data_IF_796276567627
#
_entry.id   IF_796276567627
#
_cell.length_a   1.000
_cell.length_b   1.000
_cell.length_c   1.000
_cell.angle_alpha   90.00
_cell.angle_beta   90.00
_cell.angle_gamma   90.00
#
_symmetry.space_group_name_H-M   'P 1'
#
loop_
_entity.id
_entity.type
_entity.pdbx_description
1 polymer ?
#
# COMPACT_ATOMS: atom_id res chain seq x y z
N UNK A 1 11.40 -35.65 43.16
CA UNK A 1 11.20 -37.23 42.72
C UNK A 1 9.94 -37.32 42.03
N UNK A 2 10.53 -38.06 40.71
CA UNK A 2 9.07 -38.74 40.11
C UNK A 2 9.29 -39.91 40.37
N UNK A 3 8.34 -40.94 40.24
CA UNK A 3 8.87 -42.42 40.28
C UNK A 3 9.43 -43.21 38.47
N UNK A 4 9.22 -44.68 38.44
CA UNK A 4 9.61 -44.97 37.37
C UNK A 4 8.30 -45.66 36.82
N UNK A 5 8.10 -45.59 35.37
CA UNK A 5 7.97 -46.86 34.46
C UNK A 5 7.33 -47.91 35.03
N UNK A 6 5.91 -48.38 34.67
CA UNK A 6 5.61 -49.94 34.37
C UNK A 6 4.78 -49.93 32.81
N UNK A 7 5.11 -50.85 31.98
CA UNK A 7 4.70 -51.43 30.83
C UNK A 7 3.46 -52.04 31.42
N UNK A 8 2.28 -52.00 30.63
CA UNK A 8 1.38 -53.09 30.41
C UNK A 8 0.75 -53.54 29.17
N UNK A 9 0.96 -54.87 28.77
CA UNK A 9 0.13 -55.08 27.46
C UNK A 9 -0.81 -55.85 27.11
N UNK A 10 -1.78 -56.22 26.63
CA UNK A 10 -2.24 -57.55 26.75
C UNK A 10 -2.67 -57.80 24.94
N UNK A 11 -2.19 -59.33 24.95
CA UNK A 11 -2.29 -60.30 23.80
C UNK A 11 -3.16 -61.17 23.62
N UNK A 12 -4.41 -60.72 22.30
CA UNK A 12 -4.98 -61.39 21.86
C UNK A 12 -4.54 -61.86 20.42
N UNK A 13 -4.79 -62.97 19.96
CA UNK A 13 -4.06 -63.74 19.09
C UNK A 13 -4.36 -65.03 18.09
N UNK A 14 -4.63 -64.94 16.41
CA UNK A 14 -5.13 -66.11 15.81
C UNK A 14 -6.31 -66.23 15.62
N UNK A 15 -7.50 -66.95 15.09
CA UNK A 15 -6.88 -67.92 13.37
C UNK A 15 -7.92 -68.01 13.00
N UNK A 16 -7.80 -68.63 11.38
CA UNK A 16 -6.87 -69.24 10.46
C UNK A 16 -7.58 -69.01 8.88
N UNK A 17 -6.97 -68.60 7.80
CA UNK A 17 -7.01 -69.32 6.44
C UNK A 17 -8.71 -68.96 5.69
N UNK A 18 -8.44 -69.47 4.41
CA UNK A 18 -8.33 -69.92 3.52
C UNK A 18 -7.95 -69.76 2.19
N UNK A 19 -6.84 -70.04 1.53
CA UNK A 19 -6.50 -70.20 -0.49
C UNK A 19 -7.21 -68.98 -1.30
N UNK A 20 -6.86 -68.57 -2.45
CA UNK A 20 -6.10 -69.10 -3.46
C UNK A 20 -6.49 -70.10 -4.23
N UNK A 21 -7.04 -69.50 -5.65
CA UNK A 21 -5.68 -69.64 -6.71
C UNK A 21 -5.87 -68.98 -7.76
N UNK A 22 -5.69 -68.54 -8.67
CA UNK A 22 -5.30 -68.25 -9.93
C UNK A 22 -4.40 -67.59 -10.50
N UNK A 23 -3.69 -68.25 -11.24
CA UNK A 23 -2.11 -68.22 -12.34
C UNK A 23 -2.76 -67.60 -13.43
N UNK A 24 -2.42 -66.55 -14.92
CA UNK A 24 -2.33 -66.74 -16.37
C UNK A 24 -2.34 -65.52 -16.18
N UNK A 25 -1.36 -64.87 -17.18
CA UNK A 25 -0.58 -63.38 -18.30
C UNK A 25 -0.99 -63.91 -19.36
N UNK A 26 -1.40 -62.68 -19.74
CA UNK A 26 -1.18 -61.90 -21.33
C UNK A 26 -0.86 -60.44 -21.21
N UNK A 27 -0.13 -59.66 -21.92
CA UNK A 27 0.75 -58.46 -22.12
C UNK A 27 0.04 -57.32 -23.09
N UNK A 28 -0.75 -56.07 -22.23
CA UNK A 28 -1.19 -55.07 -22.85
C UNK A 28 -0.17 -53.95 -22.74
N UNK A 29 1.13 -53.28 -23.63
CA UNK A 29 1.33 -52.22 -23.66
C UNK A 29 1.41 -50.98 -22.47
N UNK A 30 2.99 -51.10 -21.51
CA UNK A 30 3.20 -49.81 -21.10
C UNK A 30 2.99 -48.55 -22.01
N UNK A 31 2.64 -47.69 -22.10
CA UNK A 31 2.66 -46.27 -22.56
C UNK A 31 4.07 -45.31 -21.87
N UNK A 32 5.01 -45.25 -22.89
CA UNK A 32 6.19 -44.52 -22.09
C UNK A 32 6.09 -43.34 -22.01
N UNK A 33 5.71 -42.53 -21.42
CA UNK A 33 5.25 -41.25 -21.43
C UNK A 33 5.23 -40.32 -20.11
N UNK A 34 5.91 -39.25 -20.15
CA UNK A 34 6.36 -38.74 -19.11
C UNK A 34 6.03 -38.49 -17.58
N UNK A 35 7.16 -38.33 -16.87
CA UNK A 35 6.79 -38.60 -15.65
C UNK A 35 6.30 -37.40 -15.04
N UNK A 36 5.93 -37.53 -13.57
CA UNK A 36 5.60 -36.47 -12.72
C UNK A 36 5.22 -35.28 -12.88
N UNK A 37 3.43 -35.01 -12.96
CA UNK A 37 3.20 -33.66 -13.10
C UNK A 37 2.70 -33.47 -11.77
N UNK A 38 3.87 -32.65 -11.30
CA UNK A 38 3.43 -32.17 -10.06
C UNK A 38 2.43 -30.99 -10.05
N UNK A 39 1.19 -30.88 -9.32
CA UNK A 39 -0.24 -30.32 -9.47
C UNK A 39 0.47 -29.06 -9.14
N UNK A 40 1.07 -28.22 -9.61
CA UNK A 40 1.35 -26.69 -10.03
C UNK A 40 0.13 -26.13 -9.64
N UNK A 41 0.19 -25.51 -8.24
CA UNK A 41 -0.44 -24.16 -7.57
C UNK A 41 -0.20 -23.35 -8.14
N UNK A 42 -1.50 -23.01 -9.34
CA UNK A 42 -1.49 -22.11 -9.72
C UNK A 42 -1.94 -20.66 -8.95
N UNK A 43 -1.10 -19.91 -8.30
CA UNK A 43 -2.03 -18.88 -7.69
C UNK A 43 -2.13 -17.63 -8.66
N UNK A 44 -3.31 -17.66 -9.21
CA UNK A 44 -3.99 -16.72 -10.21
C UNK A 44 -4.43 -15.64 -9.40
N UNK A 45 -3.56 -15.07 -8.05
CA UNK A 45 -3.89 -14.06 -7.68
C UNK A 45 -4.31 -13.06 -8.58
N UNK A 46 -5.28 -12.65 -9.35
CA UNK A 46 -5.30 -11.43 -9.62
C UNK A 46 -4.40 -10.12 -9.61
N UNK A 47 -3.23 -9.49 -10.60
CA UNK A 47 -2.00 -8.83 -10.23
C UNK A 47 -3.09 -7.69 -9.80
N UNK A 48 -3.19 -6.64 -8.94
CA UNK A 48 -3.92 -5.59 -8.46
C UNK A 48 -3.47 -4.32 -9.23
N UNK A 49 -3.78 -3.91 -10.36
CA UNK A 49 -3.65 -3.09 -10.81
C UNK A 49 -2.73 -1.90 -10.39
N UNK A 50 -1.46 -1.72 -9.92
CA UNK A 50 -0.35 -0.81 -9.44
C UNK A 50 -0.48 0.27 -10.45
N UNK A 51 -0.93 1.43 -10.58
CA UNK A 51 -1.37 2.40 -11.33
C UNK A 51 -2.68 2.24 -11.61
N UNK A 52 -3.80 2.28 -10.99
CA UNK A 52 -5.07 1.83 -11.13
C UNK A 52 -5.07 3.67 -11.04
N UNK A 53 -5.99 4.23 -12.26
CA UNK A 53 -6.61 5.55 -12.46
C UNK A 53 -7.88 6.06 -11.02
N UNK A 54 -7.70 6.96 -10.50
CA UNK A 54 -8.57 6.91 -9.28
C UNK A 54 -10.04 7.77 -10.64
N UNK A 55 -11.17 7.78 -9.90
CA UNK A 55 -12.45 7.72 -10.56
C UNK A 55 -12.70 9.36 -9.97
N UNK A 56 -13.40 10.66 -10.27
CA UNK A 56 -13.33 11.99 -10.30
C UNK A 56 -13.98 11.72 -8.69
N UNK A 57 -14.92 11.24 -7.97
CA UNK A 57 -15.58 10.89 -7.25
C UNK A 57 -14.38 10.56 -5.57
N UNK A 58 -13.93 9.34 -6.09
CA UNK A 58 -12.92 9.31 -5.13
C UNK A 58 -11.61 10.27 -4.95
N UNK A 59 -11.48 11.02 -6.68
CA UNK A 59 -10.83 12.08 -6.06
C UNK A 59 -10.58 13.11 -5.53
N UNK A 60 -12.19 14.08 -5.34
CA UNK A 60 -12.31 14.68 -4.85
C UNK A 60 -13.04 14.20 -3.90
N UNK A 61 -13.53 13.31 -2.63
CA UNK A 61 -13.07 12.68 -1.72
C UNK A 61 -12.26 12.28 -0.88
N UNK A 62 -10.93 12.32 -2.17
CA UNK A 62 -9.53 11.84 -1.26
C UNK A 62 -8.96 13.82 -0.92
N UNK A 63 -8.97 14.08 -2.11
CA UNK A 63 -8.59 16.01 -1.79
C UNK A 63 -9.73 16.50 -0.61
N UNK A 64 -11.15 16.66 -0.14
CA UNK A 64 -11.83 16.78 0.54
C UNK A 64 -11.31 16.26 2.45
N UNK A 65 -10.70 15.19 2.34
CA UNK A 65 -10.06 14.18 3.22
C UNK A 65 -8.75 14.89 3.73
N UNK A 66 -7.93 15.55 2.73
CA UNK A 66 -6.56 15.85 2.90
C UNK A 66 -6.69 17.43 3.42
N UNK A 67 -7.88 18.06 2.53
CA UNK A 67 -8.22 19.09 3.28
C UNK A 67 -9.09 19.39 4.90
N UNK A 68 -9.47 18.63 5.29
CA UNK A 68 -10.36 18.34 6.73
C UNK A 68 -9.23 17.84 7.11
N UNK A 69 -8.59 16.79 6.85
CA UNK A 69 -7.06 16.41 8.27
C UNK A 69 -6.80 17.24 8.07
N UNK A 70 -6.22 18.38 7.23
CA UNK A 70 -5.34 19.75 7.44
C UNK A 70 -6.00 20.66 8.21
N UNK A 71 -7.16 20.88 8.53
CA UNK A 71 -7.94 21.78 9.15
C UNK A 71 -7.65 20.98 10.76
N UNK A 72 -7.98 20.12 11.24
CA UNK A 72 -8.21 19.26 12.19
C UNK A 72 -6.71 19.40 12.91
N UNK A 73 -5.74 18.96 12.25
CA UNK A 73 -4.69 19.08 12.23
C UNK A 73 -3.75 20.02 13.00
N UNK A 74 -4.64 21.36 13.07
CA UNK A 74 -4.06 22.39 13.28
C UNK A 74 -4.97 23.08 14.57
N UNK A 75 -5.45 22.21 14.47
CA UNK A 75 -6.59 22.40 16.47
C UNK A 75 -6.14 22.03 16.62
N UNK A 76 -5.54 20.93 16.60
CA UNK A 76 -4.94 19.96 17.41
C UNK A 76 -5.65 18.86 17.45
N UNK A 77 -6.70 18.91 16.96
CA UNK A 77 -8.20 17.50 17.04
C UNK A 77 -6.71 16.25 16.57
N UNK A 78 -6.21 15.72 16.92
CA UNK A 78 -5.59 14.79 16.29
C UNK A 78 -6.05 13.68 15.85
N UNK A 79 -7.14 12.89 17.02
CA UNK A 79 -7.97 11.55 16.54
C UNK A 79 -9.15 11.89 15.22
N UNK A 80 -9.61 13.07 15.67
CA UNK A 80 -10.05 13.18 14.59
C UNK A 80 -9.69 13.48 13.37
N UNK A 81 -8.06 14.28 12.90
CA UNK A 81 -7.38 14.17 11.79
C UNK A 81 -7.00 13.07 11.32
N UNK A 82 -7.05 11.92 11.99
CA UNK A 82 -6.01 10.93 11.57
C UNK A 82 -6.85 10.14 10.68
N UNK A 83 -7.79 9.83 10.56
CA UNK A 83 -9.08 8.58 9.48
C UNK A 83 -8.91 9.83 8.18
N UNK A 84 -9.18 11.21 8.47
CA UNK A 84 -8.83 12.06 7.13
C UNK A 84 -7.17 12.13 6.47
N UNK A 85 -6.40 12.00 7.36
CA UNK A 85 -4.64 11.87 7.02
C UNK A 85 -4.78 10.75 6.33
N UNK A 86 -5.53 9.86 6.98
CA UNK A 86 -5.01 8.32 6.45
C UNK A 86 -5.62 8.06 5.21
N UNK A 87 -6.56 8.77 4.78
CA UNK A 87 -6.95 8.20 3.21
C UNK A 87 -6.20 9.23 2.42
N UNK A 88 -5.90 10.45 2.58
CA UNK A 88 -4.78 11.35 1.61
C UNK A 88 -3.60 10.74 1.52
N UNK A 89 -2.88 9.88 3.01
CA UNK A 89 -1.68 9.65 3.36
C UNK A 89 -1.42 7.89 2.37
N UNK A 90 -2.48 7.19 2.61
CA UNK A 90 -2.42 6.53 1.19
C UNK A 90 -2.88 6.45 0.20
N UNK A 91 -2.97 7.46 -0.46
CA UNK A 91 -3.02 7.94 -2.05
C UNK A 91 -1.22 8.62 -2.41
N UNK A 92 -0.39 8.83 -1.24
CA UNK A 92 0.50 9.50 -1.63
C UNK A 92 1.20 10.70 -1.27
N UNK A 93 0.14 11.39 -0.34
CA UNK A 93 -0.12 13.01 -0.66
C UNK A 93 1.05 13.24 0.54
N UNK A 94 2.29 13.45 0.33
CA UNK A 94 3.39 13.76 1.25
C UNK A 94 3.04 14.66 2.76
N UNK A 95 2.43 15.61 2.59
CA UNK A 95 2.09 16.51 4.14
C UNK A 95 1.20 15.76 5.04
N UNK A 96 -0.17 14.75 4.28
CA UNK A 96 -1.00 13.99 5.31
C UNK A 96 0.09 12.64 5.57
N UNK A 97 0.87 12.00 4.52
CA UNK A 97 1.75 10.98 5.01
C UNK A 97 2.62 11.35 6.94
N UNK A 98 3.33 12.35 6.39
CA UNK A 98 4.36 13.39 7.49
C UNK A 98 3.22 13.67 8.47
N UNK A 99 1.98 14.01 8.73
CA UNK A 99 1.09 14.28 9.60
C UNK A 99 0.88 12.71 10.33
N UNK A 100 0.24 11.73 9.59
CA UNK A 100 0.14 10.57 10.27
C UNK A 100 1.35 9.87 10.81
N UNK A 101 2.46 10.16 10.46
CA UNK A 101 3.97 9.51 10.96
C UNK A 101 3.98 10.87 12.34
N UNK A 102 3.95 11.82 12.45
CA UNK A 102 3.80 12.58 13.25
C UNK A 102 2.97 12.34 14.43
N UNK A 103 1.17 12.01 14.33
CA UNK A 103 0.51 11.51 15.21
C UNK A 103 0.85 10.16 16.44
N UNK A 104 1.45 9.40 15.23
CA UNK A 104 1.68 8.02 15.45
C UNK A 104 3.30 7.83 16.03
N UNK A 105 4.36 8.96 16.01
CA UNK A 105 5.50 9.70 16.38
C UNK A 105 4.82 9.71 17.97
N UNK A 106 4.18 10.53 18.60
CA UNK A 106 3.76 11.42 19.75
C UNK A 106 2.69 10.43 20.36
N UNK A 107 1.69 10.17 19.69
CA UNK A 107 0.78 9.37 20.90
C UNK A 107 -0.20 10.63 21.57
N UNK A 108 -0.06 11.07 20.85
CA UNK A 108 -1.30 12.30 21.09
C UNK A 108 -2.29 12.39 20.95
N UNK A 109 -3.75 12.99 22.17
CA UNK A 109 -5.00 13.08 21.55
C UNK A 109 -5.76 12.08 21.93
N UNK A 110 -5.46 10.74 22.50
CA UNK A 110 -5.90 9.27 22.85
C UNK A 110 -5.34 8.34 21.62
N UNK A 111 -4.33 8.86 20.69
CA UNK A 111 -4.31 7.97 19.57
C UNK A 111 -2.97 7.29 20.25
N UNK A 112 -3.07 6.15 20.18
CA UNK A 112 -2.03 5.16 20.75
C UNK A 112 -0.05 5.46 20.02
N UNK A 113 0.45 5.53 20.77
CA UNK A 113 1.90 5.73 19.95
C UNK A 113 2.41 4.20 19.11
N UNK A 114 2.91 4.69 17.78
CA UNK A 114 3.16 3.78 16.63
C UNK A 114 4.71 4.14 16.11
N UNK A 115 5.85 4.10 17.21
CA UNK A 115 7.02 5.02 16.36
C UNK A 115 7.49 4.09 15.23
N UNK A 116 6.71 2.70 14.81
CA UNK A 116 7.06 1.50 13.86
C UNK A 116 6.55 2.19 12.71
N UNK A 117 5.19 2.17 12.80
CA UNK A 117 4.75 2.94 11.34
C UNK A 117 4.66 4.43 11.26
N UNK A 118 4.90 4.96 12.19
CA UNK A 118 5.51 6.38 12.51
C UNK A 118 6.58 6.84 11.62
N UNK A 119 7.86 5.88 11.48
CA UNK A 119 9.41 6.15 10.76
C UNK A 119 8.60 5.46 9.13
N UNK A 120 7.87 4.29 8.67
CA UNK A 120 6.98 3.95 7.75
C UNK A 120 6.79 4.90 7.00
N UNK A 121 5.69 5.91 7.78
CA UNK A 121 4.87 6.94 7.11
C UNK A 121 5.73 8.22 6.88
N UNK A 122 6.88 8.53 7.42
CA UNK A 122 7.89 9.44 7.52
C UNK A 122 9.00 9.25 6.39
N UNK A 123 9.44 8.12 6.19
CA UNK A 123 10.19 7.11 5.33
C UNK A 123 9.60 7.72 3.45
N UNK A 124 8.89 7.48 3.47
CA UNK A 124 7.49 7.63 2.49
C UNK A 124 7.04 8.84 2.33
N UNK A 125 7.02 9.65 3.15
CA UNK A 125 6.68 11.45 2.87
C UNK A 125 8.22 11.52 2.55
N UNK A 126 9.91 11.31 2.86
CA UNK A 126 10.57 12.47 3.18
C UNK A 126 11.51 11.92 1.66
N UNK A 127 11.12 12.01 0.97
CA UNK A 127 11.75 12.41 -0.54
C UNK A 127 12.13 12.91 -1.14
N UNK A 128 13.40 13.63 -2.24
CA UNK A 128 13.98 14.50 -2.89
C UNK A 128 13.37 15.61 -3.13
N UNK A 129 12.22 15.39 -4.02
CA UNK A 129 10.72 16.21 -4.34
C UNK A 129 9.78 16.43 -2.91
N UNK A 130 10.20 16.42 -2.14
CA UNK A 130 9.17 16.93 -0.73
C UNK A 130 9.73 18.32 -0.27
N UNK A 131 8.42 18.61 0.92
CA UNK A 131 9.02 19.81 1.33
C UNK A 131 10.34 19.61 2.68
N UNK A 132 11.21 20.19 2.76
CA UNK A 132 12.45 20.37 3.76
C UNK A 132 11.95 20.10 4.90
N UNK A 133 11.15 20.12 5.75
CA UNK A 133 10.58 20.15 7.09
C UNK A 133 11.12 18.78 7.11
N UNK A 134 9.95 18.15 6.10
CA UNK A 134 9.45 16.91 6.25
C UNK A 134 10.57 15.77 6.00
N UNK A 135 11.60 16.16 5.54
CA UNK A 135 12.88 15.54 5.47
C UNK A 135 13.95 15.99 6.69
N UNK A 136 13.99 16.99 7.07
CA UNK A 136 14.65 17.13 8.48
C UNK A 136 14.11 16.56 9.67
N UNK A 137 12.79 16.37 9.92
CA UNK A 137 11.89 15.75 10.79
C UNK A 137 12.35 14.19 10.27
N UNK A 138 12.02 13.44 9.22
CA UNK A 138 13.09 12.28 9.20
C UNK A 138 14.11 12.24 9.22
N UNK A 139 15.09 12.70 9.27
CA UNK A 139 15.92 12.89 9.29
C UNK A 139 16.83 12.97 11.22
N UNK A 140 16.15 13.83 11.44
CA UNK A 140 16.35 13.76 13.09
C UNK A 140 15.71 12.37 13.82
N UNK A 141 14.79 12.32 13.50
CA UNK A 141 14.13 11.03 13.90
C UNK A 141 15.30 9.68 13.31
N UNK A 142 15.44 9.61 11.83
CA UNK A 142 15.92 8.37 11.50
C UNK A 142 17.62 8.54 12.42
N UNK A 143 18.35 9.32 12.80
CA UNK A 143 19.19 9.86 13.51
C UNK A 143 19.40 9.04 15.07
N UNK A 144 18.43 8.98 15.71
CA UNK A 144 17.76 8.13 17.06
C UNK A 144 17.93 6.72 16.96
N UNK A 145 17.65 6.57 15.75
CA UNK A 145 17.20 4.87 15.86
C UNK A 145 18.84 4.00 16.02
N UNK A 146 19.03 2.66 16.61
CA UNK A 146 19.89 1.99 16.27
C UNK A 146 20.25 1.28 15.33
N UNK A 147 21.57 1.41 15.31
CA UNK A 147 21.44 0.81 13.21
C UNK A 147 21.35 -0.82 13.03
N UNK A 148 21.36 -2.02 13.80
CA UNK A 148 20.57 -3.00 14.29
C UNK A 148 19.15 -2.94 13.95
N UNK A 149 18.42 -1.91 14.14
CA UNK A 149 17.46 -1.36 13.87
C UNK A 149 16.83 -1.37 12.44
N UNK A 150 17.40 -0.75 11.54
CA UNK A 150 17.20 0.13 10.41
C UNK A 150 16.80 -0.96 9.15
N UNK A 151 17.54 -1.82 8.92
CA UNK A 151 16.97 -2.79 7.82
C UNK A 151 15.51 -2.99 8.19
N UNK A 152 15.35 -3.37 8.93
CA UNK A 152 13.51 -4.05 9.57
C UNK A 152 13.31 -2.81 9.13
N UNK A 153 13.85 -1.27 9.51
CA UNK A 153 12.74 -0.16 9.02
C UNK A 153 12.83 0.22 7.78
N UNK A 154 14.23 -0.26 7.47
CA UNK A 154 14.40 0.45 5.64
C UNK A 154 12.85 -0.99 4.75
N UNK A 155 13.05 -2.19 5.21
CA UNK A 155 12.02 -2.73 4.64
C UNK A 155 10.95 -2.69 4.71
N UNK A 156 10.33 -2.12 5.62
CA UNK A 156 9.07 -1.32 6.02
C UNK A 156 9.06 0.10 4.98
N UNK A 157 9.81 0.62 4.82
CA UNK A 157 9.45 2.12 4.31
C UNK A 157 9.86 1.62 3.00
N UNK A 158 10.35 0.78 2.39
CA UNK A 158 10.12 0.15 1.11
C UNK A 158 8.63 -0.46 0.77
N UNK A 159 8.17 -1.54 0.97
CA UNK A 159 6.88 -1.83 1.11
C UNK A 159 5.87 -0.75 1.31
N UNK A 160 6.34 0.23 2.25
CA UNK A 160 4.87 1.13 2.14
C UNK A 160 5.21 2.63 1.00
N UNK A 161 6.25 2.53 0.23
CA UNK A 161 6.49 3.41 -0.94
C UNK A 161 5.72 2.55 -1.91
N UNK A 162 5.88 1.32 -2.32
CA UNK A 162 5.52 0.43 -2.93
C UNK A 162 3.92 0.30 -3.25
N UNK A 163 3.42 0.67 -1.99
CA UNK A 163 1.97 0.31 -1.89
C UNK A 163 0.84 2.41 -1.87
N UNK A 164 1.62 2.85 -0.83
CA UNK A 164 1.34 4.16 -0.71
C UNK A 164 2.42 5.49 -1.19
N UNK A 165 3.55 5.31 -1.71
CA UNK A 165 4.13 6.46 -2.58
C UNK A 165 3.41 6.62 -3.46
N UNK A 166 3.89 8.46 -3.76
CA UNK A 166 3.08 9.38 -4.87
C UNK A 166 3.15 8.44 -6.27
N UNK A 167 4.62 8.02 -6.93
CA UNK A 167 4.77 7.16 -8.18
C UNK A 167 3.40 5.91 -7.73
N UNK A 168 3.24 4.77 -7.17
CA UNK A 168 2.31 3.77 -7.05
C UNK A 168 1.24 4.93 -6.73
N UNK A 169 0.65 5.93 -6.91
CA UNK A 169 -0.62 6.38 -6.91
C UNK A 169 -1.11 7.00 -7.48
N UNK A 170 0.05 7.47 -8.65
CA UNK A 170 -0.08 8.39 -9.67
C UNK A 170 -0.36 9.70 -9.26
N UNK A 171 0.35 10.17 -8.31
CA UNK A 171 0.00 11.32 -7.63
C UNK A 171 1.42 12.00 -8.34
N UNK A 172 1.54 13.51 -8.48
CA UNK A 172 2.65 14.36 -8.64
C UNK A 172 2.79 15.04 -7.40
N UNK A 173 3.80 15.46 -7.05
CA UNK A 173 4.62 16.48 -6.22
C UNK A 173 5.43 17.59 -6.65
N UNK A 174 5.16 18.99 -6.73
CA UNK A 174 5.96 19.84 -6.98
C UNK A 174 6.52 20.84 -5.73
N UNK A 175 7.71 20.88 -6.19
CA UNK A 175 8.18 22.34 -4.94
C UNK A 175 8.10 23.57 -5.14
N UNK A 176 7.03 24.36 -5.23
CA UNK A 176 6.83 25.78 -5.64
C UNK A 176 7.30 27.03 -4.87
N UNK A 177 6.99 28.04 -4.53
CA UNK A 177 6.65 29.14 -3.85
C UNK A 177 5.39 29.82 -3.97
N UNK A 178 5.24 30.30 -2.84
CA UNK A 178 4.02 30.84 -2.82
C UNK A 178 3.93 32.43 -3.38
N UNK A 179 3.28 32.69 -4.30
CA UNK A 179 3.35 34.09 -4.80
C UNK A 179 3.28 35.67 -4.32
N UNK A 180 4.80 36.65 -4.65
CA UNK A 180 5.09 37.05 -3.68
C UNK A 180 5.63 37.14 -2.78
N UNK A 181 6.42 36.22 -2.46
CA UNK A 181 7.02 35.65 -1.25
C UNK A 181 8.46 34.53 -2.06
N UNK A 182 9.22 34.47 -1.03
CA UNK A 182 10.24 33.08 -1.11
C UNK A 182 9.49 32.51 -0.29
N UNK A 183 8.78 32.46 0.29
CA UNK A 183 8.08 30.93 1.21
C UNK A 183 7.89 29.72 0.06
N UNK A 184 8.62 28.35 0.16
CA UNK A 184 8.58 27.07 -0.27
C UNK A 184 7.01 26.41 0.03
N UNK A 185 6.75 25.50 -1.05
CA UNK A 185 5.13 25.78 -1.26
C UNK A 185 5.24 24.09 -1.41
N UNK A 186 4.96 23.05 -1.02
CA UNK A 186 4.92 21.78 -1.52
C UNK A 186 3.69 21.65 -2.10
N UNK A 187 2.92 21.44 -3.66
CA UNK A 187 2.16 21.07 -3.64
C UNK A 187 1.64 19.62 -4.90
N UNK A 188 1.36 18.80 -4.16
CA UNK A 188 1.05 17.72 -4.40
C UNK A 188 -0.81 17.34 -4.99
N UNK A 189 -0.52 16.78 -6.59
CA UNK A 189 -1.68 15.98 -6.65
C UNK A 189 -1.97 14.98 -7.97
N UNK A 190 -3.18 14.54 -7.85
CA UNK A 190 -3.04 13.53 -9.01
C UNK A 190 -2.72 13.84 -10.10
N UNK A 191 -1.89 13.22 -10.68
CA UNK A 191 -1.38 13.07 -12.32
C UNK A 191 -2.91 13.05 -13.56
N UNK A 192 -3.60 12.70 -12.93
CA UNK A 192 -5.30 12.01 -13.79
C UNK A 192 -6.11 12.83 -13.90
N UNK A 193 -6.56 14.35 -12.75
CA UNK A 193 -6.69 15.90 -12.90
C UNK A 193 -7.36 16.11 -14.79
N UNK A 194 -6.56 15.66 -15.23
CA UNK A 194 -6.66 16.45 -16.84
C UNK A 194 -7.83 15.41 -17.50
N UNK A 195 -7.85 14.47 -16.82
CA UNK A 195 -9.01 13.50 -17.63
C UNK A 195 -10.51 13.86 -17.06
N UNK A 196 -10.80 14.88 -16.32
CA UNK A 196 -12.00 15.12 -15.57
C UNK A 196 -11.95 16.56 -15.65
N UNK A 197 -11.42 17.00 -16.85
CA UNK A 197 -11.55 18.74 -17.43
C UNK A 197 -12.46 18.96 -18.65
N UNK A 198 -13.38 18.40 -18.36
CA UNK A 198 -14.27 17.99 -19.72
C UNK A 198 -14.84 19.70 -19.66
N UNK A 199 -15.02 20.48 -20.77
CA UNK A 199 -15.50 21.53 -20.74
C UNK A 199 -14.07 23.26 -21.12
N UNK A 200 -12.74 21.81 -20.94
CA UNK A 200 -11.66 22.75 -21.33
C UNK A 200 -10.80 22.37 -22.90
N UNK A 201 -12.04 22.71 -23.83
CA UNK A 201 -11.27 22.11 -25.22
C UNK A 201 -10.17 23.49 -25.53
N UNK A 202 -8.92 22.96 -25.94
CA UNK A 202 -7.45 23.42 -25.47
C UNK A 202 -7.00 23.49 -27.26
N UNK A 203 -7.82 23.86 -28.19
CA UNK A 203 -7.72 24.33 -29.31
C UNK A 203 -6.54 25.42 -29.08
N UNK A 204 -5.16 24.99 -29.84
CA UNK A 204 -4.28 25.43 -29.90
C UNK A 204 -3.62 26.44 -30.83
N UNK A 205 -5.05 26.57 -31.95
CA UNK A 205 -4.94 27.27 -33.12
C UNK A 205 -6.13 27.75 -33.47
N UNK A 206 -7.13 28.39 -32.23
CA UNK A 206 -7.91 28.88 -32.07
C UNK A 206 -8.80 29.26 -33.53
N UNK A 207 -9.91 28.80 -34.15
CA UNK A 207 -10.92 28.97 -34.73
C UNK A 207 -11.87 28.54 -34.54
N UNK A 208 -12.69 29.35 -33.94
CA UNK A 208 -14.37 28.51 -32.98
C UNK A 208 -15.52 28.77 -34.26
N UNK A 209 -15.81 27.96 -35.11
CA UNK A 209 -16.96 27.81 -35.86
C UNK A 209 -17.53 27.27 -34.77
N UNK A 210 -18.75 27.86 -33.83
CA UNK A 210 -19.99 27.50 -33.31
C UNK A 210 -20.92 28.22 -34.27
N UNK A 211 -21.21 27.40 -35.03
CA UNK A 211 -22.62 27.68 -36.43
C UNK A 211 -23.62 27.71 -35.47
N UNK A 212 -24.13 28.39 -34.63
CA UNK A 212 -25.58 28.80 -34.21
C UNK A 212 -26.41 27.96 -35.70
N UNK A 213 -26.63 27.28 -36.05
CA UNK A 213 -27.95 27.11 -37.29
C UNK A 213 -29.27 27.15 -36.14
N UNK A 214 -29.72 28.14 -36.27
CA UNK A 214 -31.29 28.90 -36.15
C UNK A 214 -32.14 28.14 -37.27
N UNK A 215 -33.03 27.43 -37.26
CA UNK A 215 -34.24 27.16 -37.29
C UNK A 215 -34.80 25.76 -36.91
N UNK A 216 -36.21 25.85 -37.34
CA UNK A 216 -37.42 26.88 -37.77
C UNK A 216 -37.93 27.41 -36.91
#
# INVERSE_FOLDING_TARGET
>A
MPPRTIYCGCVVAFALLMAASGTGAERGTVDPGLDDVEEEIIVRGRREDRHQVVNLETMMGIYQSRLQGSILYRQQEYAEALPHLLAAARRGFKFAQARVGFILQQGVDGVPQDPQAAVAWLGVAATGDTHPEIRNYFKALWAKIPDQQRPALEDRIRLYNDRYGSRANRVTCDMSHKAGTWLKKLTCRFQDEHLYRIGAEFDPHGWATSSIESSP
#
